data_IF_607137944954
#
_entry.id   IF_607137944954
#
_cell.length_a   1.000
_cell.length_b   1.000
_cell.length_c   1.000
_cell.angle_alpha   90.00
_cell.angle_beta   90.00
_cell.angle_gamma   90.00
#
_symmetry.space_group_name_H-M   'P 1'
#
loop_
_entity.id
_entity.type
_entity.pdbx_description
1 polymer ?
#
# COMPACT_ATOMS: atom_id res chain seq x y z
N UNK A 1 -7.46 10.03 0.25
CA UNK A 1 -7.63 9.54 -0.92
C UNK A 1 -7.97 7.74 -1.08
N UNK A 2 -8.77 6.98 -1.35
CA UNK A 2 -8.49 5.87 -1.26
C UNK A 2 -7.56 5.51 -2.74
N UNK A 3 -7.27 4.02 -2.78
CA UNK A 3 -6.63 2.86 -3.45
C UNK A 3 -6.80 2.19 -3.36
N UNK A 4 -6.74 1.10 -4.61
CA UNK A 4 -6.70 -0.03 -4.61
C UNK A 4 -5.13 -0.49 -4.61
N UNK A 5 -4.62 -1.63 -4.01
CA UNK A 5 -2.98 -2.05 -4.27
C UNK A 5 -3.44 -3.95 -3.87
N UNK A 6 -2.57 -4.05 -4.30
CA UNK A 6 -2.10 -5.48 -4.00
C UNK A 6 -0.76 -5.75 -3.37
N UNK A 7 -0.97 -6.41 -2.26
CA UNK A 7 0.04 -6.82 -1.60
C UNK A 7 0.66 -7.78 -2.32
N UNK A 8 2.39 -7.22 -1.89
CA UNK A 8 3.50 -8.24 -2.30
C UNK A 8 4.06 -8.45 -1.13
N UNK A 9 4.46 -8.36 0.07
CA UNK A 9 4.60 -8.87 0.95
C UNK A 9 4.91 -7.66 2.23
N UNK A 10 5.66 -7.67 3.59
CA UNK A 10 5.85 -7.27 4.70
C UNK A 10 7.59 -6.81 4.37
N UNK A 11 7.54 -5.30 5.04
CA UNK A 11 9.25 -5.13 5.14
C UNK A 11 9.21 -5.60 6.52
N UNK A 12 10.31 -6.62 6.54
CA UNK A 12 11.08 -6.50 7.82
C UNK A 12 11.46 -5.61 8.79
N UNK A 13 11.88 -4.76 7.78
CA UNK A 13 13.01 -3.47 8.66
C UNK A 13 12.22 -2.81 9.43
N UNK A 14 10.88 -2.18 8.46
CA UNK A 14 9.72 -1.17 8.71
C UNK A 14 8.58 -1.69 9.38
N UNK A 15 8.45 -2.56 9.14
CA UNK A 15 7.04 -3.20 9.76
C UNK A 15 5.85 -3.15 8.73
N UNK A 16 6.26 -2.42 7.62
CA UNK A 16 5.26 -1.89 7.09
C UNK A 16 4.68 -2.77 5.98
N UNK A 17 4.03 -3.24 5.57
CA UNK A 17 3.24 -3.93 3.75
C UNK A 17 3.53 -3.09 2.94
N UNK A 18 4.70 -3.68 2.11
CA UNK A 18 4.80 -3.75 0.54
C UNK A 18 3.69 -3.73 -0.26
N UNK A 19 3.13 -2.90 -0.99
CA UNK A 19 2.23 -3.10 -2.21
C UNK A 19 2.18 -2.60 -3.37
N UNK A 20 1.41 -2.41 -4.43
CA UNK A 20 1.56 -1.58 -5.69
C UNK A 20 0.00 -1.21 -6.21
N UNK A 21 0.17 -0.57 -6.70
CA UNK A 21 -1.33 0.08 -7.07
C UNK A 21 -1.92 -0.81 -8.22
N UNK A 22 -3.21 -1.56 -7.94
CA UNK A 22 -3.57 -2.50 -9.34
C UNK A 22 -4.34 -2.00 -10.19
N UNK A 23 -4.43 -0.48 -9.58
CA UNK A 23 -5.37 -0.27 -11.32
C UNK A 23 -3.66 0.43 -12.04
N UNK A 24 -4.14 0.41 -13.28
CA UNK A 24 -2.89 1.00 -14.17
C UNK A 24 -3.46 2.80 -14.10
N UNK A 25 -2.58 2.88 -13.42
CA UNK A 25 -2.24 4.36 -13.09
C UNK A 25 -0.96 5.45 -12.82
N UNK A 26 -0.83 5.94 -14.18
CA UNK A 26 0.31 6.44 -14.68
C UNK A 26 1.19 7.41 -13.74
N UNK A 27 -0.06 7.85 -13.10
CA UNK A 27 0.35 9.13 -11.78
C UNK A 27 0.84 8.56 -10.60
N UNK A 28 0.52 7.52 -10.52
CA UNK A 28 1.13 6.62 -9.41
C UNK A 28 2.13 5.98 -9.53
N UNK A 29 3.14 6.10 -9.53
CA UNK A 29 4.27 5.58 -9.85
C UNK A 29 5.42 5.34 -9.27
N UNK A 30 4.86 4.17 -8.15
CA UNK A 30 5.88 3.38 -6.85
C UNK A 30 5.21 3.05 -5.81
N UNK A 31 5.62 2.66 -4.84
CA UNK A 31 5.43 1.41 -3.77
C UNK A 31 4.15 2.39 -2.72
N UNK A 32 3.41 1.67 -2.33
CA UNK A 32 2.10 1.92 -1.65
C UNK A 32 2.49 1.03 0.10
N UNK A 33 3.13 1.68 1.19
CA UNK A 33 3.76 1.13 2.27
C UNK A 33 2.21 1.83 3.03
N UNK A 34 1.83 -0.01 3.27
CA UNK A 34 0.80 0.39 4.47
C UNK A 34 0.99 -0.45 5.72
N UNK A 35 0.36 0.57 6.66
CA UNK A 35 0.37 0.07 8.21
C UNK A 35 -1.08 -0.55 8.45
N UNK A 36 -0.58 -1.97 8.62
CA UNK A 36 -1.88 -2.95 9.42
C UNK A 36 -1.73 -3.66 10.81
N UNK A 37 -2.58 -3.71 11.75
CA UNK A 37 -2.69 -4.34 12.69
C UNK A 37 -2.86 -5.74 12.14
N UNK A 38 -3.50 -5.98 11.51
CA UNK A 38 -4.02 -7.24 11.00
C UNK A 38 -3.26 -7.55 9.93
N UNK A 39 -2.63 -9.33 9.62
CA UNK A 39 -1.78 -9.56 8.54
C UNK A 39 -2.30 -9.57 7.12
N UNK A 40 -1.56 -8.72 6.68
CA UNK A 40 -2.25 -8.76 5.15
C UNK A 40 -1.78 -10.05 3.84
N UNK A 41 -2.39 -10.76 3.21
CA UNK A 41 -1.57 -11.55 2.30
C UNK A 41 -1.36 -11.21 0.91
N UNK A 42 -0.25 -11.69 0.94
CA UNK A 42 0.39 -11.61 -0.61
C UNK A 42 -0.11 -11.71 -1.53
N UNK A 43 -0.72 -10.77 -2.45
CA UNK A 43 -1.44 -11.65 -4.39
C UNK A 43 -2.66 -10.73 -3.84
N UNK A 44 -3.41 -10.63 -2.12
CA UNK A 44 -4.69 -10.04 -2.08
C UNK A 44 -4.89 -8.48 -2.09
N UNK A 45 -6.11 -8.70 -2.46
CA UNK A 45 -6.35 -6.74 -3.20
C UNK A 45 -6.85 -6.16 -1.82
N UNK A 46 -6.79 -4.92 -1.17
CA UNK A 46 -6.98 -3.70 -0.28
C UNK A 46 -7.33 -2.59 -0.97
N UNK A 47 -8.28 -2.14 -0.40
CA UNK A 47 -8.59 -0.74 -0.74
C UNK A 47 -7.58 0.02 0.51
N UNK A 48 -6.87 0.99 0.22
CA UNK A 48 -5.92 1.65 0.98
C UNK A 48 -6.28 3.22 1.60
N UNK A 49 -6.55 4.00 2.30
CA UNK A 49 -6.48 5.14 3.03
C UNK A 49 -5.26 6.18 2.67
N UNK A 50 -4.90 6.62 2.01
CA UNK A 50 -3.29 6.92 1.45
C UNK A 50 -3.72 8.49 2.70
N UNK A 51 -2.89 8.23 3.57
CA UNK A 51 -2.95 9.68 4.18
C UNK A 51 -1.08 10.64 4.57
N UNK A 52 -0.56 9.89 3.49
CA UNK A 52 1.23 10.42 3.36
C UNK A 52 1.71 10.32 2.35
N UNK A 53 2.50 11.23 1.99
CA UNK A 53 3.14 10.46 0.47
C UNK A 53 4.70 11.36 0.34
N UNK A 54 5.33 10.54 -0.30
CA UNK A 54 6.71 10.98 -0.48
C UNK A 54 7.32 11.07 -2.11
N UNK A 55 8.27 11.47 -2.50
CA UNK A 55 8.76 11.60 -3.54
C UNK A 55 8.67 10.22 -4.48
N UNK A 56 8.68 9.00 -3.88
CA UNK A 56 8.27 7.80 -4.68
C UNK A 56 7.10 6.79 -4.15
N UNK A 57 6.87 7.11 -2.83
CA UNK A 57 6.25 6.22 -2.11
C UNK A 57 4.98 7.06 -1.83
N UNK A 58 4.04 6.28 -1.32
CA UNK A 58 2.72 6.61 -1.06
C UNK A 58 2.84 5.66 0.40
N UNK A 59 2.14 6.24 1.80
CA UNK A 59 2.21 5.88 2.88
C UNK A 59 0.17 5.69 3.02
N UNK A 60 -0.16 4.54 3.68
CA UNK A 60 -1.07 4.84 4.18
C UNK A 60 -1.66 3.28 5.12
N UNK A 61 -3.11 3.43 5.53
CA UNK A 61 -3.98 2.56 6.38
C UNK A 61 -4.67 1.69 5.66
N UNK A 62 -5.06 0.34 6.16
CA UNK A 62 -6.49 -0.49 5.39
C UNK A 62 -7.81 0.59 5.47
N UNK A 63 -8.29 0.36 4.01
CA UNK A 63 -9.46 1.37 4.53
C UNK A 63 -10.77 0.02 5.54
N UNK A 64 -10.87 0.46 5.95
CA UNK A 64 -12.36 -0.26 6.74
C UNK A 64 -13.59 -0.23 6.07
#
# INVERSE_FOLDING_TARGET
>A
QTVRVICDGIDDESGLYLCRTAADAPEVDGNVCVSSEEPLYPGAFYDILVDDSDLYDLYGTVKK
#
